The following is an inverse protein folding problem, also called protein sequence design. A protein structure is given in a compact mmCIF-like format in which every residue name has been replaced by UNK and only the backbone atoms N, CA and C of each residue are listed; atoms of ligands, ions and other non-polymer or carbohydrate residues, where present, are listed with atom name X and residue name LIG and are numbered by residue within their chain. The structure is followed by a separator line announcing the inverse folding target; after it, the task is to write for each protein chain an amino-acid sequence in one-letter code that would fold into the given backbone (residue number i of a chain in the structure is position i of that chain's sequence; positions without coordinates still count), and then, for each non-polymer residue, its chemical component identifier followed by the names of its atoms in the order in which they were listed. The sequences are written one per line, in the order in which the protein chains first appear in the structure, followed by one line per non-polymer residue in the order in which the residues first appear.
data_IF_191207817362
#
_entry.id   IF_191207817362
#
_cell.length_a   1.000
_cell.length_b   1.000
_cell.length_c   1.000
_cell.angle_alpha   90.00
_cell.angle_beta   90.00
_cell.angle_gamma   90.00
#
_symmetry.space_group_name_H-M   'P 1'
#
loop_
_entity.id
_entity.type
_entity.pdbx_description
1 polymer ?
#
# COMPACT_ATOMS: atom_id res chain seq x y z
N UNK A 1 19.66 11.53 -7.08
CA UNK A 1 18.53 10.20 -7.27
C UNK A 1 18.18 10.47 -8.42
N UNK A 2 17.96 8.89 -9.19
CA UNK A 2 17.15 9.09 -10.31
C UNK A 2 15.67 8.66 -10.22
N UNK A 3 14.90 9.95 -10.41
CA UNK A 3 13.05 9.15 -10.62
C UNK A 3 12.41 8.70 -11.19
N UNK A 4 11.98 7.90 -10.95
CA UNK A 4 11.34 7.05 -12.13
C UNK A 4 9.51 7.01 -11.43
N UNK A 5 8.78 6.86 -12.47
CA UNK A 5 7.48 7.18 -11.98
C UNK A 5 7.08 8.67 -10.89
N UNK A 6 7.70 9.48 -10.98
CA UNK A 6 7.51 10.29 -10.13
C UNK A 6 8.16 9.98 -8.46
N UNK A 7 9.04 8.79 -8.50
CA UNK A 7 9.20 7.76 -7.06
C UNK A 7 10.90 8.70 -6.98
N UNK A 8 11.58 8.59 -6.01
CA UNK A 8 13.02 8.72 -6.13
C UNK A 8 13.31 7.85 -5.69
N UNK A 9 14.48 7.23 -6.18
CA UNK A 9 14.43 5.48 -5.98
C UNK A 9 16.25 5.39 -5.46
N UNK A 10 16.40 4.79 -4.78
CA UNK A 10 18.13 4.82 -3.80
C UNK A 10 18.97 3.99 -4.72
N UNK A 11 20.03 5.08 -4.61
CA UNK A 11 21.51 5.20 -5.59
C UNK A 11 21.98 3.84 -5.51
N UNK A 12 22.12 3.56 -3.99
CA UNK A 12 23.28 2.33 -3.99
C UNK A 12 22.61 0.99 -3.71
N UNK A 13 21.74 0.79 -3.88
CA UNK A 13 20.73 -0.34 -4.38
C UNK A 13 20.66 -1.28 -5.75
N UNK A 14 20.91 -2.01 -5.53
CA UNK A 14 20.92 -3.18 -7.07
C UNK A 14 19.59 -2.47 -7.79
N UNK A 15 19.32 -2.50 -9.31
CA UNK A 15 18.11 -1.91 -9.63
C UNK A 15 16.80 -2.39 -9.62
N UNK A 16 17.15 -4.45 -9.82
CA UNK A 16 15.95 -5.17 -9.34
C UNK A 16 15.36 -4.72 -7.89
N UNK A 17 16.06 -4.67 -7.05
CA UNK A 17 15.58 -4.58 -5.57
C UNK A 17 14.79 -2.94 -5.44
N UNK A 18 15.65 -1.57 -6.15
CA UNK A 18 15.34 0.04 -6.16
C UNK A 18 14.04 0.10 -6.68
N UNK A 19 13.55 -0.89 -8.21
CA UNK A 19 12.22 -0.86 -8.52
C UNK A 19 10.77 -0.89 -7.31
N UNK A 20 11.44 -2.09 -6.50
CA UNK A 20 10.22 -2.15 -5.65
C UNK A 20 10.30 -1.40 -4.56
N UNK A 21 10.65 -0.16 -4.49
CA UNK A 21 10.20 0.69 -3.70
C UNK A 21 9.05 1.72 -4.49
N UNK A 22 8.94 1.39 -5.54
CA UNK A 22 7.62 2.11 -6.49
C UNK A 22 5.98 1.07 -6.49
N UNK A 23 5.81 1.86 -5.62
CA UNK A 23 4.20 1.22 -5.53
C UNK A 23 3.51 0.41 -6.48
N UNK A 24 3.46 -0.84 -6.60
CA UNK A 24 2.48 -1.91 -7.37
C UNK A 24 4.09 -2.86 -8.40
N UNK A 25 4.70 -2.35 -8.12
CA UNK A 25 6.17 -3.45 -8.57
C UNK A 25 6.67 -3.95 -7.44
N UNK A 26 6.39 -5.21 -7.47
CA UNK A 26 6.96 -6.40 -6.76
C UNK A 26 8.37 -7.08 -7.35
N UNK A 27 9.09 -8.02 -6.71
CA UNK A 27 10.47 -8.46 -7.39
C UNK A 27 10.00 -9.09 -8.75
N UNK A 28 8.94 -9.75 -8.83
CA UNK A 28 8.80 -10.37 -10.39
C UNK A 28 8.42 -9.46 -11.14
N UNK A 29 7.72 -8.22 -11.05
CA UNK A 29 7.31 -7.29 -11.96
C UNK A 29 8.52 -6.73 -12.71
N UNK A 30 9.49 -6.47 -10.85
CA UNK A 30 10.79 -5.53 -11.45
C UNK A 30 11.79 -6.05 -12.61
N UNK A 31 11.97 -7.48 -12.13
CA UNK A 31 12.55 -8.37 -13.36
C UNK A 31 11.88 -8.69 -14.62
N UNK A 32 10.44 -8.50 -14.71
CA UNK A 32 10.42 -8.38 -15.89
C UNK A 32 10.23 -7.55 -16.64
N UNK A 33 10.38 -6.20 -16.12
CA UNK A 33 10.96 -4.83 -16.67
C UNK A 33 12.03 -4.38 -17.09
N UNK A 34 12.60 -5.10 -15.99
CA UNK A 34 14.44 -5.13 -16.59
C UNK A 34 14.51 -6.02 -17.86
N UNK A 35 14.33 -7.45 -17.77
CA UNK A 35 13.89 -7.66 -19.22
C UNK A 35 13.54 -7.69 -20.38
N UNK A 36 12.63 -6.68 -20.62
CA UNK A 36 11.73 -5.84 -21.29
C UNK A 36 13.03 -4.72 -21.74
N UNK A 37 13.33 -4.16 -20.45
CA UNK A 37 14.21 -2.93 -21.39
C UNK A 37 15.53 -3.44 -21.63
N UNK A 38 16.04 -4.39 -21.38
CA UNK A 38 17.65 -5.03 -21.84
C UNK A 38 17.99 -4.87 -20.60
N UNK A 39 18.15 -4.39 -19.43
CA UNK A 39 19.14 -4.26 -18.69
C UNK A 39 19.13 -4.90 -17.27
N UNK A 40 20.49 -5.48 -17.29
CA UNK A 40 21.05 -6.20 -16.13
C UNK A 40 20.59 -5.84 -14.65
N UNK A 41 20.19 -6.90 -13.86
CA UNK A 41 19.72 -6.95 -12.65
C UNK A 41 20.39 -6.72 -11.93
N UNK A 42 21.52 -6.90 -11.68
CA UNK A 42 22.78 -6.77 -10.88
C UNK A 42 23.39 -5.29 -10.29
N UNK A 43 23.27 -4.66 -11.62
CA UNK A 43 23.49 -2.95 -11.67
C UNK A 43 23.15 -2.11 -10.59
N UNK A 44 24.12 -1.42 -9.73
CA UNK A 44 23.52 -0.41 -8.87
C UNK A 44 22.65 0.59 -9.54
N UNK A 45 21.62 1.37 -9.65
CA UNK A 45 20.90 2.07 -9.74
C UNK A 45 21.74 3.34 -10.11
N UNK A 46 22.90 3.94 -9.16
CA UNK A 46 23.84 4.87 -9.43
C UNK A 46 24.52 4.32 -11.32
N UNK A 47 24.71 3.59 -11.72
CA UNK A 47 25.62 3.13 -12.58
C UNK A 47 24.70 2.80 -14.06
N UNK A 48 23.61 3.22 -13.85
CA UNK A 48 23.09 3.22 -15.03
C UNK A 48 23.27 4.48 -15.77
N UNK A 49 22.86 4.19 -17.08
CA UNK A 49 23.02 5.12 -18.31
C UNK A 49 21.65 6.06 -18.48
N UNK A 50 21.87 7.12 -18.94
CA UNK A 50 20.25 7.87 -19.33
C UNK A 50 19.34 7.45 -20.01
N UNK A 51 20.33 6.57 -21.18
CA UNK A 51 19.28 5.64 -21.75
C UNK A 51 18.64 4.82 -21.12
N UNK A 52 18.80 3.51 -20.64
CA UNK A 52 18.69 2.66 -19.59
C UNK A 52 17.69 3.34 -18.44
N UNK A 53 17.60 4.43 -18.05
CA UNK A 53 16.28 4.63 -17.73
C UNK A 53 14.83 5.43 -18.41
N UNK A 54 15.49 5.71 -19.47
CA UNK A 54 14.40 6.46 -20.07
C UNK A 54 13.47 4.70 -20.74
N UNK A 55 14.74 4.19 -21.20
CA UNK A 55 13.90 2.80 -21.40
C UNK A 55 13.08 1.97 -20.35
N UNK A 56 14.03 1.63 -18.86
CA UNK A 56 12.93 1.42 -17.59
C UNK A 56 11.34 2.36 -17.78
N UNK A 57 11.59 3.20 -17.39
CA UNK A 57 10.85 4.64 -17.45
C UNK A 57 9.54 4.33 -18.35
N UNK A 58 9.67 4.03 -19.88
CA UNK A 58 9.24 3.81 -20.92
C UNK A 58 8.14 2.22 -20.63
N UNK A 59 8.63 1.32 -20.11
CA UNK A 59 8.04 0.39 -19.45
C UNK A 59 7.45 0.36 -18.72
N UNK A 60 7.71 1.34 -17.45
CA UNK A 60 6.63 1.62 -16.32
C UNK A 60 5.74 2.35 -16.47
N UNK A 61 5.73 3.00 -17.42
CA UNK A 61 4.53 3.89 -18.09
C UNK A 61 3.48 3.40 -18.88
N UNK A 62 3.86 1.58 -19.09
CA UNK A 62 2.35 0.96 -19.71
C UNK A 62 2.00 0.08 -18.62
N UNK A 63 2.69 0.40 -17.03
CA UNK A 63 1.96 -0.34 -15.98
C UNK A 63 1.25 0.62 -14.78
N UNK A 64 0.33 0.36 -14.28
CA UNK A 64 -0.31 1.08 -13.41
C UNK A 64 0.41 0.97 -12.05
N UNK A 65 1.00 2.44 -11.86
CA UNK A 65 1.67 2.27 -10.56
C UNK A 65 1.59 3.59 -9.78
N UNK A 66 1.58 3.45 -8.37
CA UNK A 66 1.42 4.53 -7.57
C UNK A 66 0.12 5.28 -7.61
N UNK A 67 0.07 5.96 -7.96
CA UNK A 67 -1.45 7.35 -7.98
C UNK A 67 -2.29 6.96 -8.42
N UNK A 68 -2.23 6.26 -9.90
CA UNK A 68 -2.95 5.48 -10.18
C UNK A 68 -3.45 4.32 -10.13
N UNK A 69 -2.41 3.35 -10.12
CA UNK A 69 -2.79 1.58 -9.01
C UNK A 69 -3.74 2.24 -7.40
N UNK A 70 -3.72 3.15 -6.68
CA UNK A 70 -3.92 3.30 -5.46
C UNK A 70 -5.53 4.05 -5.90
N UNK A 71 -5.80 4.91 -6.91
CA UNK A 71 -6.74 5.26 -7.50
C UNK A 71 -7.89 3.99 -7.76
N UNK A 72 -7.24 3.15 -8.80
CA UNK A 72 -7.75 1.36 -9.35
C UNK A 72 -8.54 1.18 -7.92
N UNK A 73 -7.61 1.02 -6.87
CA UNK A 73 -7.97 -0.27 -5.80
C UNK A 73 -9.18 0.58 -5.01
N UNK A 74 -9.08 2.04 -4.96
CA UNK A 74 -10.29 2.75 -4.15
C UNK A 74 -11.29 2.67 -4.62
N UNK A 75 -11.41 3.12 -6.36
CA UNK A 75 -12.55 2.92 -7.08
C UNK A 75 -13.73 1.74 -6.91
N UNK A 76 -12.52 -0.02 -7.15
CA UNK A 76 -13.04 -0.92 -6.66
C UNK A 76 -13.40 -1.07 -5.50
N UNK A 77 -13.17 -0.84 -4.42
CA UNK A 77 -13.46 -0.68 -3.41
C UNK A 77 -15.06 0.42 -3.12
N UNK A 78 -15.05 1.05 -3.59
CA UNK A 78 -15.80 2.27 -4.16
C UNK A 78 -16.90 1.30 -4.28
N UNK A 79 -17.29 0.73 -5.40
CA UNK A 79 -18.48 0.07 -6.01
C UNK A 79 -18.50 -1.35 -5.30
N UNK A 80 -17.75 -1.61 -4.48
CA UNK A 80 -18.38 -2.62 -3.87
C UNK A 80 -19.38 -1.80 -2.54
N UNK A 81 -18.94 -0.71 -1.97
CA UNK A 81 -19.74 -0.09 -1.11
C UNK A 81 -21.04 0.16 -1.82
N UNK A 82 -21.27 0.69 -2.66
CA UNK A 82 -21.81 1.03 -3.36
C UNK A 82 -22.95 0.18 -3.93
N UNK A 83 -22.57 -0.91 -4.48
CA UNK A 83 -23.68 -2.29 -4.62
C UNK A 83 -23.92 -2.88 -3.32
N UNK A 84 -23.58 -1.90 -1.86
CA UNK A 84 -23.71 -2.61 -0.40
C UNK A 84 -23.45 -4.44 -0.53
N UNK A 85 -22.57 -4.58 -1.95
CA UNK A 85 -22.28 -5.91 -1.51
C UNK A 85 -21.93 -6.52 -0.03
N UNK A 86 -21.99 -7.62 0.27
CA UNK A 86 -21.36 -7.83 2.15
C UNK A 86 -19.97 -7.77 2.32
N UNK A 87 -18.81 -7.83 1.28
CA UNK A 87 -17.74 -7.54 1.34
C UNK A 87 -17.45 -5.67 1.34
N UNK A 88 -18.49 -4.84 0.48
CA UNK A 88 -17.84 -3.86 1.06
C UNK A 88 -18.61 -3.07 1.80
N UNK A 89 -19.89 -3.82 2.64
CA UNK A 89 -20.13 -3.53 4.05
C UNK A 89 -19.44 -4.20 4.96
N UNK A 90 -18.34 -4.85 4.95
CA UNK A 90 -17.12 -5.37 5.63
C UNK A 90 -16.01 -4.33 5.26
N UNK A 91 -15.69 -3.55 4.24
CA UNK A 91 -14.91 -2.74 3.85
C UNK A 91 -14.95 -1.48 4.61
N UNK A 92 -16.48 -0.81 4.84
CA UNK A 92 -17.00 0.54 5.63
C UNK A 92 -16.42 0.06 7.22
N UNK A 93 -16.92 -1.08 7.85
CA UNK A 93 -16.59 -1.40 9.19
C UNK A 93 -15.20 -1.33 9.25
N UNK A 94 -14.23 -1.79 8.50
CA UNK A 94 -12.79 -2.02 8.57
C UNK A 94 -12.76 -3.42 8.83
N UNK A 95 -13.64 -4.46 8.96
CA UNK A 95 -13.68 -5.99 9.81
C UNK A 95 -12.84 -6.55 8.07
N UNK A 96 -12.12 -8.55 8.53
CA UNK A 96 -11.69 -8.61 7.37
C UNK A 96 -13.40 -9.61 6.35
N UNK A 97 -12.85 -8.91 5.05
CA UNK A 97 -13.65 -9.30 4.13
C UNK A 97 -14.03 -10.93 3.47
N UNK A 98 -12.77 -11.96 3.93
CA UNK A 98 -12.37 -12.95 3.42
C UNK A 98 -13.32 -14.32 4.16
N UNK A 99 -13.97 -13.56 5.11
CA UNK A 99 -14.89 -14.53 6.46
C UNK A 99 -13.89 -14.88 7.31
N UNK A 100 -12.74 -14.56 7.88
CA UNK A 100 -11.76 -14.54 9.03
C UNK A 100 -12.58 -14.67 10.32
N UNK A 101 -12.60 -15.42 11.27
CA UNK A 101 -13.21 -15.08 12.64
C UNK A 101 -12.93 -14.45 13.14
N UNK A 102 -13.77 -12.77 13.94
CA UNK A 102 -13.51 -11.99 15.03
C UNK A 102 -13.54 -11.46 16.01
N UNK A 103 -14.20 -12.58 16.42
CA UNK A 103 -14.05 -13.04 18.29
C UNK A 103 -13.17 -12.48 19.11
N UNK A 104 -11.81 -13.56 18.28
CA UNK A 104 -10.50 -13.73 19.20
C UNK A 104 -9.67 -13.06 18.16
N UNK A 105 -9.84 -12.39 16.54
CA UNK A 105 -8.64 -11.97 16.45
C UNK A 105 -9.09 -10.65 15.48
N UNK A 106 -8.53 -10.40 14.07
CA UNK A 106 -8.59 -9.49 13.72
C UNK A 106 -7.72 -8.03 14.78
N UNK A 107 -6.84 -8.31 15.20
CA UNK A 107 -6.56 -7.29 16.39
C UNK A 107 -5.85 -6.14 15.68
N UNK A 108 -4.78 -6.41 14.04
CA UNK A 108 -4.74 -5.36 13.33
C UNK A 108 -5.26 -4.55 13.16
N UNK A 109 -6.84 -4.41 12.64
CA UNK A 109 -7.79 -3.80 12.72
C UNK A 109 -8.36 -2.85 13.23
N UNK A 110 -8.63 -4.09 14.10
CA UNK A 110 -9.46 -3.80 15.43
C UNK A 110 -8.75 -2.40 16.53
N UNK A 111 -7.40 -2.60 16.14
CA UNK A 111 -6.23 -2.13 17.64
C UNK A 111 -6.07 -3.06 18.48
N UNK A 112 -4.81 -2.55 19.52
CA UNK A 112 -4.96 -3.55 20.75
C UNK A 112 -6.14 -3.79 22.09
N UNK A 113 -6.29 -4.77 22.72
CA UNK A 113 -7.01 -4.68 23.38
C UNK A 113 -7.10 -3.82 24.68
N UNK A 114 -8.09 -3.14 24.68
CA UNK A 114 -8.52 -2.23 25.89
C UNK A 114 -9.22 -2.82 26.91
N UNK A 115 -8.18 -2.71 28.28
CA UNK A 115 -8.84 -3.28 29.66
C UNK A 115 -9.93 -2.09 30.03
N UNK A 116 -11.23 -1.99 29.78
CA UNK A 116 -11.78 -1.13 30.79
C UNK A 116 -11.93 -1.78 32.87
N UNK A 117 -11.22 -0.69 33.06
CA UNK A 117 -10.81 -1.32 34.56
C UNK A 117 -12.51 -0.75 35.45
N UNK A 118 -12.83 -1.19 36.68
CA UNK A 118 -13.97 -0.52 37.18
C UNK A 118 -13.59 0.83 37.61
N UNK A 119 -14.32 1.86 36.74
CA UNK A 119 -13.77 3.47 36.92
C UNK A 119 -15.62 3.65 37.76
N UNK A 120 -15.18 5.04 38.05
CA UNK A 120 -16.10 5.78 38.48
C UNK A 120 -17.15 6.37 37.68
N UNK A 121 -18.41 6.60 37.66
CA UNK A 121 -19.58 7.08 36.44
C UNK A 121 -19.33 8.52 35.98
N UNK A 122 -18.35 9.28 36.86
CA UNK A 122 -17.98 10.68 36.51
C UNK A 122 -16.59 10.54 35.84
N UNK A 123 -15.76 9.39 35.95
CA UNK A 123 -14.09 9.52 35.11
C UNK A 123 -14.50 8.52 33.82
N UNK A 124 -16.21 7.95 33.89
CA UNK A 124 -15.90 7.39 32.58
C UNK A 124 -16.80 8.77 31.52
N UNK A 125 -17.57 9.27 32.20
CA UNK A 125 -18.03 10.73 31.21
C UNK A 125 -16.94 11.33 30.99
N UNK A 126 -16.10 11.29 31.50
CA UNK A 126 -14.92 12.68 30.93
C UNK A 126 -14.24 11.47 29.95
N UNK A 127 -14.17 10.72 29.60
CA UNK A 127 -13.20 9.70 28.37
C UNK A 127 -14.16 10.25 27.49
N UNK A 128 -15.47 10.09 27.61
CA UNK A 128 -16.22 9.81 26.51
C UNK A 128 -16.51 11.62 25.65
N UNK A 129 -15.95 12.19 26.41
CA UNK A 129 -16.14 13.75 25.48
C UNK A 129 -14.35 14.14 25.55
N UNK A 130 -13.51 13.34 26.02
CA UNK A 130 -12.17 13.76 24.88
C UNK A 130 -12.40 12.53 24.06
N UNK A 131 -12.87 11.63 23.57
CA UNK A 131 -12.85 10.78 22.64
C UNK A 131 -14.05 11.75 21.53
N UNK A 132 -14.60 12.27 21.99
CA UNK A 132 -15.53 12.70 20.77
C UNK A 132 -14.89 14.55 20.65
N UNK A 133 -13.66 14.28 21.04
CA UNK A 133 -12.55 16.13 20.55
C UNK A 133 -11.70 15.63 19.64
N UNK A 134 -11.69 14.37 19.11
CA UNK A 134 -10.86 13.96 18.24
C UNK A 134 -11.33 13.25 17.10
#
# INVERSE_FOLDING_TARGET
MPRLAGVDVPNDKRIDISLTYIFGIGSKVAKDILKQSKVDPSIKTKNLTSDELKNIQAVIETLPTEGELRKIIRDNIEILKRSQAYRGLRHSMGLPVRGQRTRTNARTRKGKRKTIGAMSKEAAAKLDTTAAKK
#
